data_IF_466392309418
#
_entry.id   IF_466392309418
#
_cell.length_a   1.000
_cell.length_b   1.000
_cell.length_c   1.000
_cell.angle_alpha   90.00
_cell.angle_beta   90.00
_cell.angle_gamma   90.00
#
_symmetry.space_group_name_H-M   'P 1'
#
loop_
_entity.id
_entity.type
_entity.pdbx_description
1 polymer ?
#
# COMPACT_ATOMS: atom_id res chain seq x y z
N UNK A 1 -28.82 -54.77 -0.06
CA UNK A 1 -29.20 -53.56 -1.09
C UNK A 1 -30.21 -52.64 -0.04
N UNK A 2 -29.99 -51.97 -0.43
CA UNK A 2 -28.76 -50.97 -0.89
C UNK A 2 -28.84 -49.27 0.21
N UNK A 3 -27.39 -49.11 0.70
CA UNK A 3 -27.37 -47.72 1.47
C UNK A 3 -27.36 -46.74 0.26
N UNK A 4 -28.78 -45.76 0.06
CA UNK A 4 -28.53 -44.68 -0.70
C UNK A 4 -27.81 -43.34 -0.02
N UNK A 5 -26.89 -42.92 -0.86
CA UNK A 5 -26.38 -41.96 -0.06
C UNK A 5 -26.39 -40.36 -0.26
N UNK A 6 -26.23 -40.24 1.04
CA UNK A 6 -27.01 -38.47 1.19
C UNK A 6 -25.87 -37.70 -0.21
N UNK A 7 -26.67 -37.48 -0.99
CA UNK A 7 -26.21 -36.14 -1.96
C UNK A 7 -24.99 -35.10 -1.14
N UNK A 8 -24.07 -34.92 -1.85
CA UNK A 8 -23.17 -33.97 -1.33
C UNK A 8 -23.95 -32.68 -1.15
N UNK A 9 -23.49 -31.86 0.20
CA UNK A 9 -23.99 -30.96 0.13
C UNK A 9 -23.22 -29.69 -0.34
N UNK A 10 -23.42 -28.91 -1.20
CA UNK A 10 -22.16 -27.93 -1.63
C UNK A 10 -22.09 -26.86 -0.72
N UNK A 11 -21.75 -26.84 0.26
CA UNK A 11 -20.60 -26.16 1.01
C UNK A 11 -20.38 -24.63 0.15
N UNK A 12 -21.77 -23.48 1.15
CA UNK A 12 -21.43 -22.47 0.57
C UNK A 12 -20.26 -22.01 1.25
N UNK A 13 -19.76 -20.91 0.34
CA UNK A 13 -18.36 -19.92 1.16
C UNK A 13 -18.51 -19.15 1.85
N UNK A 14 -18.11 -18.69 2.59
CA UNK A 14 -18.31 -17.76 4.01
C UNK A 14 -18.75 -15.85 3.30
N UNK A 15 -20.06 -16.00 3.77
CA UNK A 15 -20.38 -15.15 3.19
C UNK A 15 -19.50 -13.55 3.82
N UNK A 16 -18.79 -13.15 1.99
CA UNK A 16 -18.09 -11.71 2.20
C UNK A 16 -18.99 -10.83 3.48
N UNK A 17 -18.30 -10.28 4.32
CA UNK A 17 -19.14 -9.27 5.27
C UNK A 17 -19.47 -8.28 4.66
N UNK A 18 -20.56 -8.00 4.44
CA UNK A 18 -21.11 -7.36 3.49
C UNK A 18 -21.05 -5.52 4.04
N UNK A 19 -20.20 -5.12 3.21
CA UNK A 19 -19.80 -3.49 3.19
C UNK A 19 -21.06 -3.10 3.13
N UNK A 20 -21.80 -2.07 4.08
CA UNK A 20 -22.60 -1.48 3.89
C UNK A 20 -22.52 -0.61 3.01
N UNK A 21 -21.13 0.72 2.72
CA UNK A 21 -20.74 1.09 1.69
C UNK A 21 -21.31 0.51 0.23
N UNK A 22 -21.59 -0.82 0.16
CA UNK A 22 -21.50 -2.01 -1.44
C UNK A 22 -20.27 -2.15 -1.75
N UNK A 23 -19.21 -1.34 -1.13
CA UNK A 23 -17.72 -1.59 -1.67
C UNK A 23 -17.19 -2.72 -1.19
N UNK A 24 -17.37 -4.02 -1.43
CA UNK A 24 -17.17 -5.28 -1.08
C UNK A 24 -15.56 -5.42 -1.75
N UNK A 25 -14.26 -6.24 -0.86
CA UNK A 25 -13.71 -6.78 -1.56
C UNK A 25 -13.68 -7.86 -2.04
N UNK A 26 -13.05 -8.27 -3.40
CA UNK A 26 -13.12 -9.90 -4.27
C UNK A 26 -11.57 -10.18 -4.31
N UNK A 27 -10.94 -11.17 -4.26
CA UNK A 27 -9.61 -11.45 -4.31
C UNK A 27 -9.07 -10.81 -5.59
N UNK A 28 -8.17 -10.50 -5.83
CA UNK A 28 -7.40 -10.49 -6.95
C UNK A 28 -6.03 -11.33 -7.45
N UNK A 29 -5.53 -11.45 -8.77
CA UNK A 29 -4.10 -11.32 -9.22
C UNK A 29 -3.05 -10.56 -8.84
N UNK A 30 -2.03 -10.63 -7.67
CA UNK A 30 -1.20 -9.38 -7.48
C UNK A 30 -0.35 -9.35 -8.40
N UNK A 31 0.14 -9.93 -9.60
CA UNK A 31 0.90 -9.56 -10.51
C UNK A 31 0.07 -8.95 -11.41
N UNK A 32 -1.09 -9.43 -11.53
CA UNK A 32 -1.84 -8.97 -12.75
C UNK A 32 -2.17 -7.08 -12.22
N UNK A 33 -2.47 -7.01 -11.05
CA UNK A 33 -2.61 -5.78 -10.22
C UNK A 33 -1.60 -4.92 -10.84
N UNK A 34 -0.31 -5.77 -10.19
CA UNK A 34 1.08 -4.78 -10.81
C UNK A 34 1.38 -4.93 -12.36
N UNK A 35 1.04 -5.32 -12.77
CA UNK A 35 1.24 -5.09 -14.31
C UNK A 35 0.09 -4.18 -15.24
N UNK A 36 -0.84 -4.05 -14.40
CA UNK A 36 -1.56 -2.92 -14.67
C UNK A 36 -1.74 -1.55 -14.37
N UNK A 37 -1.10 -1.60 -13.07
CA UNK A 37 -0.69 -0.62 -11.98
C UNK A 37 0.87 -0.19 -12.83
N UNK A 38 1.82 -0.60 -13.48
CA UNK A 38 2.75 -0.32 -13.96
C UNK A 38 2.31 0.53 -15.64
N UNK A 39 1.24 -0.34 -16.26
CA UNK A 39 0.68 0.59 -17.08
C UNK A 39 0.30 1.67 -17.37
N UNK A 40 -0.89 1.38 -16.16
CA UNK A 40 -2.05 3.30 -15.98
C UNK A 40 -0.61 4.22 -15.57
N UNK A 41 0.41 3.57 -14.79
CA UNK A 41 0.94 5.13 -13.75
C UNK A 41 0.86 6.58 -15.37
N UNK A 42 1.49 6.60 -16.40
CA UNK A 42 1.74 7.68 -17.05
C UNK A 42 0.17 8.65 -16.92
N UNK A 43 -0.49 8.11 -16.64
CA UNK A 43 -2.13 8.43 -16.59
C UNK A 43 -2.54 9.51 -15.42
N UNK A 44 -1.33 9.59 -14.57
CA UNK A 44 -2.37 10.76 -13.21
C UNK A 44 -0.54 9.89 -11.91
N UNK A 45 0.20 9.25 -12.05
CA UNK A 45 1.32 9.06 -11.46
C UNK A 45 1.16 7.89 -10.38
N UNK A 46 1.51 7.97 -8.92
CA UNK A 46 1.96 6.54 -7.91
C UNK A 46 0.47 6.36 -7.65
N UNK A 47 -0.31 7.45 -7.07
CA UNK A 47 -1.57 6.85 -5.90
C UNK A 47 -2.67 7.11 -6.92
N UNK A 48 -2.72 7.55 -8.32
CA UNK A 48 -4.05 7.20 -9.29
C UNK A 48 -3.00 5.48 -9.62
N UNK A 49 -2.18 5.52 -10.05
CA UNK A 49 -1.68 3.65 -10.30
C UNK A 49 -2.04 2.56 -9.30
N UNK A 50 -1.86 3.17 -8.14
CA UNK A 50 -2.15 2.07 -7.12
C UNK A 50 -3.69 1.72 -6.72
N UNK A 51 -4.53 2.58 -6.80
CA UNK A 51 -5.97 2.85 -6.52
C UNK A 51 -6.55 2.43 -7.51
N UNK A 52 -6.58 2.71 -9.72
CA UNK A 52 -7.09 2.44 -9.98
C UNK A 52 -6.65 1.40 -10.97
N UNK A 53 -5.41 0.20 -10.27
CA UNK A 53 -5.52 -0.77 -10.57
C UNK A 53 -5.89 -1.95 -9.84
N UNK A 54 -6.04 -1.39 -8.82
CA UNK A 54 -6.94 -2.16 -8.01
C UNK A 54 -8.85 -2.25 -8.20
N UNK A 55 -9.59 -0.94 -8.38
CA UNK A 55 -10.79 -0.82 -8.53
C UNK A 55 -10.33 -0.83 -10.32
N UNK A 56 -10.00 -0.72 -10.95
CA UNK A 56 -9.98 -0.98 -12.33
C UNK A 56 -10.56 -2.58 -12.60
N UNK A 57 -9.53 -3.46 -11.91
CA UNK A 57 -9.74 -4.98 -11.88
C UNK A 57 -10.76 -5.48 -11.34
N UNK A 58 -11.48 -4.92 -10.11
CA UNK A 58 -12.85 -5.27 -9.91
C UNK A 58 -14.10 -4.34 -10.70
N UNK A 59 -13.67 -3.43 -11.43
CA UNK A 59 -14.55 -2.98 -12.27
C UNK A 59 -14.91 -3.65 -13.46
N UNK A 60 -13.88 -3.83 -14.15
CA UNK A 60 -13.75 -5.11 -15.34
C UNK A 60 -14.20 -6.43 -14.95
N UNK A 61 -13.97 -6.96 -13.68
CA UNK A 61 -14.94 -8.52 -13.22
C UNK A 61 -16.25 -8.60 -12.62
N UNK A 62 -16.99 -7.13 -11.96
CA UNK A 62 -17.70 -7.28 -11.15
C UNK A 62 -18.89 -6.14 -11.66
N UNK A 63 -18.16 -5.42 -12.47
CA UNK A 63 -19.24 -3.65 -12.78
C UNK A 63 -19.15 -2.87 -11.38
N UNK A 64 -20.90 -2.59 -11.30
CA UNK A 64 -21.12 -1.74 -10.20
C UNK A 64 -20.68 -2.09 -8.93
N UNK A 65 -20.04 -1.43 -7.98
CA UNK A 65 -20.30 -0.06 -7.53
C UNK A 65 -18.89 0.74 -8.45
N UNK A 66 -17.89 -0.51 -8.84
CA UNK A 66 -16.53 0.11 -8.80
C UNK A 66 -15.99 0.88 -10.38
N UNK A 67 -16.88 0.02 -11.41
CA UNK A 67 -17.22 1.17 -12.41
C UNK A 67 -17.36 2.91 -12.58
N UNK A 68 -17.74 3.08 -11.20
CA UNK A 68 -18.34 4.34 -11.30
C UNK A 68 -17.14 4.96 -10.16
N UNK A 69 -16.10 4.45 -9.56
CA UNK A 69 -15.37 4.70 -8.80
C UNK A 69 -14.59 6.21 -9.36
N UNK A 70 -14.90 7.08 -8.95
CA UNK A 70 -14.07 8.76 -9.25
C UNK A 70 -12.32 8.66 -9.79
N UNK A 71 -11.80 7.79 -9.97
CA UNK A 71 -10.21 7.68 -10.26
C UNK A 71 -9.41 8.81 -10.57
N UNK A 72 -10.24 9.59 -11.35
CA UNK A 72 -9.63 10.84 -11.93
C UNK A 72 -9.29 12.12 -10.61
N UNK A 73 -9.59 11.62 -9.50
CA UNK A 73 -9.48 12.43 -7.77
C UNK A 73 -8.05 11.81 -7.31
N UNK A 74 -7.38 10.93 -7.56
CA UNK A 74 -6.00 10.24 -7.22
C UNK A 74 -4.89 11.03 -7.65
N UNK A 75 -5.29 11.78 -8.80
CA UNK A 75 -4.01 12.15 -9.05
C UNK A 75 -3.23 13.28 -8.34
N UNK A 76 -3.83 13.97 -7.44
CA UNK A 76 -3.66 14.64 -6.01
C UNK A 76 -2.29 14.39 -5.50
N UNK A 77 -2.36 12.54 -5.70
CA UNK A 77 -1.33 12.11 -4.83
C UNK A 77 0.03 12.12 -5.77
N UNK A 78 0.60 12.42 -6.84
CA UNK A 78 1.60 12.62 -7.41
C UNK A 78 2.37 13.77 -6.84
N UNK A 79 3.74 13.28 -6.54
CA UNK A 79 4.57 14.01 -6.09
C UNK A 79 4.76 13.88 -4.66
N UNK A 80 3.75 13.32 -3.71
CA UNK A 80 3.28 13.31 -2.53
C UNK A 80 2.58 15.02 -2.20
N UNK A 81 1.45 14.93 -2.78
CA UNK A 81 0.16 15.37 -2.84
C UNK A 81 0.73 16.94 -3.39
N UNK A 82 0.68 17.10 -4.45
CA UNK A 82 0.65 17.79 -6.01
C UNK A 82 2.55 18.47 -6.36
N UNK A 83 3.10 16.99 -6.12
CA UNK A 83 4.81 17.62 -5.69
C UNK A 83 5.05 18.54 -4.16
N UNK A 84 4.10 18.38 -3.42
CA UNK A 84 4.30 19.06 -1.78
C UNK A 84 5.84 17.98 -1.37
N UNK A 85 6.00 16.80 -2.06
CA UNK A 85 7.01 16.07 -1.37
C UNK A 85 6.55 15.14 -0.31
N UNK A 86 5.67 15.25 -0.01
CA UNK A 86 4.68 14.80 1.50
C UNK A 86 4.35 13.03 1.25
N UNK A 87 3.41 12.72 2.21
CA UNK A 87 3.40 11.30 2.03
C UNK A 87 3.39 10.51 0.60
N UNK A 88 4.02 9.35 0.41
CA UNK A 88 4.90 8.90 -1.10
C UNK A 88 2.88 8.48 -1.66
N UNK A 89 2.82 8.91 -2.91
CA UNK A 89 1.64 8.41 -3.35
C UNK A 89 1.23 7.06 -3.81
N UNK A 90 2.38 5.95 -3.47
CA UNK A 90 2.01 4.53 -3.50
C UNK A 90 1.33 4.52 -1.61
N UNK A 91 2.19 4.67 -0.74
CA UNK A 91 1.37 4.39 0.56
C UNK A 91 0.39 5.73 0.71
N UNK A 92 0.02 6.19 0.18
CA UNK A 92 -1.20 7.45 0.29
C UNK A 92 -2.64 6.91 -0.70
N UNK A 93 -2.37 5.54 -1.73
CA UNK A 93 -2.93 4.86 -2.47
C UNK A 93 -3.47 3.64 -1.92
N UNK A 94 -2.36 2.88 -1.64
CA UNK A 94 -2.63 1.34 -1.07
C UNK A 94 -3.33 1.67 0.38
N UNK A 95 -3.29 2.71 1.26
CA UNK A 95 -3.92 3.33 2.11
C UNK A 95 -5.31 3.29 2.29
N UNK A 96 -5.78 4.22 1.52
CA UNK A 96 -7.05 4.35 0.68
C UNK A 96 -7.79 3.04 -0.15
N UNK A 97 -6.90 2.36 -0.21
CA UNK A 97 -7.63 0.99 -0.78
C UNK A 97 -8.29 0.32 0.68
N UNK A 98 -6.92 0.18 1.53
CA UNK A 98 -7.39 -0.61 3.41
C UNK A 98 -8.63 0.42 3.54
N UNK A 99 -8.67 1.71 3.68
CA UNK A 99 -9.83 2.46 3.96
C UNK A 99 -11.16 2.08 3.16
N UNK A 100 -11.01 2.25 2.37
CA UNK A 100 -12.28 1.23 1.05
C UNK A 100 -13.21 0.20 1.41
N UNK A 101 -12.17 -0.84 1.49
CA UNK A 101 -12.28 -2.30 1.66
C UNK A 101 -12.29 -2.68 3.06
N UNK A 102 -11.81 -2.07 4.05
CA UNK A 102 -11.95 -2.13 5.50
C UNK A 102 -12.73 -2.01 6.58
N UNK A 103 -13.55 -0.69 6.17
CA UNK A 103 -14.20 0.30 6.49
C UNK A 103 -15.26 -0.15 7.88
N UNK A 104 -15.71 -1.26 7.73
CA UNK A 104 -16.49 -1.87 8.24
C UNK A 104 -16.13 -2.54 9.90
N UNK A 105 -14.49 -2.55 9.56
CA UNK A 105 -13.48 -2.88 10.61
C UNK A 105 -13.43 -2.27 11.88
N UNK A 106 -13.02 -2.95 13.01
CA UNK A 106 -12.04 -2.20 13.88
C UNK A 106 -11.20 -1.18 13.96
N UNK A 107 -10.93 0.29 14.09
CA UNK A 107 -10.28 1.05 13.92
C UNK A 107 -8.35 0.46 13.81
N UNK A 108 -8.60 -0.24 14.83
CA UNK A 108 -7.50 -0.80 15.80
C UNK A 108 -6.83 -1.77 14.25
N UNK A 109 -7.55 -2.57 13.82
CA UNK A 109 -6.87 -3.24 12.63
C UNK A 109 -6.83 -2.56 11.45
N UNK A 110 -7.44 -1.09 10.90
CA UNK A 110 -7.29 -0.42 9.53
C UNK A 110 -5.75 -0.22 10.43
N UNK A 111 -5.94 -0.03 11.31
CA UNK A 111 -4.37 0.99 11.55
C UNK A 111 -3.55 0.11 11.27
N UNK A 112 -3.46 -1.22 11.86
CA UNK A 112 -2.77 -2.18 11.98
C UNK A 112 -2.03 -2.48 10.58
N UNK A 113 -3.05 -2.54 9.76
CA UNK A 113 -3.10 -3.05 8.47
C UNK A 113 -2.09 -1.88 7.79
N UNK A 114 -2.53 -0.31 8.02
CA UNK A 114 -1.65 0.73 7.29
C UNK A 114 -0.62 0.71 7.90
N UNK A 115 -0.54 0.35 9.21
CA UNK A 115 0.90 0.11 9.92
C UNK A 115 2.10 -0.80 9.14
N UNK A 116 1.42 -2.15 9.11
CA UNK A 116 2.37 -3.14 8.41
C UNK A 116 2.85 -2.46 6.83
N UNK A 117 1.78 -1.85 6.19
CA UNK A 117 2.38 -1.37 4.79
C UNK A 117 2.95 0.19 5.12
N UNK A 118 3.04 0.68 5.97
CA UNK A 118 4.13 1.28 6.25
C UNK A 118 5.57 1.15 6.14
N UNK A 119 5.28 0.35 7.70
CA UNK A 119 6.72 -0.34 7.68
C UNK A 119 7.26 -1.18 6.62
N UNK A 120 6.66 -1.94 5.73
CA UNK A 120 7.10 -2.70 4.55
C UNK A 120 7.61 -1.56 3.80
N UNK A 121 7.40 -0.96 3.13
CA UNK A 121 7.49 0.60 2.67
C UNK A 121 8.51 1.14 3.12
N UNK A 122 8.43 1.34 4.33
CA UNK A 122 9.89 2.29 4.58
C UNK A 122 10.99 1.17 5.04
N UNK A 123 10.82 -0.25 5.15
CA UNK A 123 12.17 -1.32 5.20
C UNK A 123 11.99 -1.87 3.86
N UNK A 124 11.62 -2.11 3.54
CA UNK A 124 11.95 -3.24 2.07
C UNK A 124 12.77 -2.33 1.16
N UNK A 125 13.96 -3.23 0.21
CA UNK A 125 14.81 -2.79 -0.83
C UNK A 125 13.59 -2.50 -1.80
N UNK A 126 13.61 -1.67 -2.28
CA UNK A 126 12.18 -1.42 -3.68
C UNK A 126 13.16 -0.14 -4.49
N UNK A 127 12.89 -0.49 -5.80
CA UNK A 127 11.39 -1.29 -6.70
C UNK A 127 11.79 -2.57 -6.56
N UNK A 128 11.06 -3.65 -6.54
CA UNK A 128 11.35 -5.45 -6.93
C UNK A 128 10.74 -5.61 -8.11
N UNK A 129 9.59 -4.93 -8.66
CA UNK A 129 8.94 -5.56 -10.00
C UNK A 129 9.29 -4.73 -11.38
N UNK A 130 9.58 -5.89 -11.75
CA UNK A 130 10.26 -6.13 -13.00
C UNK A 130 9.08 -6.17 -14.21
N UNK A 131 9.02 -4.62 -15.19
CA UNK A 131 8.17 -5.23 -16.17
C UNK A 131 8.88 -6.26 -17.27
N UNK A 132 7.61 -6.10 -17.78
CA UNK A 132 8.05 -7.57 -19.36
C UNK A 132 8.85 -6.07 -20.38
N UNK A 133 8.52 -5.28 -20.12
CA UNK A 133 8.74 -4.46 -21.24
C UNK A 133 9.03 -3.31 -20.40
N UNK A 134 9.91 -2.62 -20.55
CA UNK A 134 10.24 -1.46 -19.46
C UNK A 134 10.13 0.04 -20.57
N UNK A 135 9.94 1.40 -20.11
CA UNK A 135 9.46 2.00 -20.89
C UNK A 135 10.55 3.09 -20.95
N UNK A 136 10.88 3.37 -19.41
CA UNK A 136 11.54 4.76 -19.11
C UNK A 136 13.51 4.63 -18.96
N UNK A 137 13.38 3.28 -18.20
CA UNK A 137 14.62 3.10 -18.10
C UNK A 137 14.63 1.40 -17.95
N UNK A 138 15.39 0.65 -17.80
CA UNK A 138 15.57 -0.60 -18.43
C UNK A 138 16.18 -1.62 -17.08
N UNK A 139 16.01 -0.58 -16.42
CA UNK A 139 17.26 -1.04 -14.49
C UNK A 139 16.30 0.07 -13.60
N UNK A 140 15.97 -0.50 -12.70
CA UNK A 140 15.35 0.53 -11.51
C UNK A 140 16.47 0.51 -10.07
N UNK A 141 17.31 1.10 -9.69
CA UNK A 141 18.39 1.10 -8.61
C UNK A 141 16.89 0.97 -7.60
N UNK A 142 17.09 -0.30 -6.54
CA UNK A 142 16.55 -0.50 -5.57
C UNK A 142 17.34 -0.40 -4.15
N UNK A 143 16.48 0.51 -3.12
CA UNK A 143 17.03 0.93 -2.25
C UNK A 143 15.93 0.60 -1.05
N UNK A 144 16.58 1.13 0.35
CA UNK A 144 15.83 1.21 1.38
C UNK A 144 15.39 2.53 1.63
N UNK A 145 13.81 3.18 1.97
CA UNK A 145 13.70 4.59 1.34
C UNK A 145 13.72 5.18 3.17
N UNK A 146 13.56 4.05 4.26
CA UNK A 146 13.81 4.26 5.40
C UNK A 146 12.04 5.45 5.90
N UNK A 147 11.35 6.23 4.22
CA UNK A 147 10.70 6.84 5.20
C UNK A 147 9.54 7.09 4.27
N UNK A 148 8.06 6.79 4.57
CA UNK A 148 6.87 6.99 3.99
C UNK A 148 6.56 8.26 3.00
N UNK A 149 7.68 9.55 3.33
CA UNK A 149 7.67 10.62 2.57
C UNK A 149 8.52 10.77 1.56
N UNK A 150 7.78 11.05 0.44
CA UNK A 150 8.53 11.16 -0.95
C UNK A 150 9.60 12.06 -0.91
N UNK A 151 9.85 13.15 -0.55
CA UNK A 151 11.33 13.71 -0.42
C UNK A 151 11.87 13.12 0.23
N UNK A 152 11.92 12.36 1.27
CA UNK A 152 12.62 11.22 1.67
C UNK A 152 13.33 10.41 1.00
N UNK A 153 12.73 9.51 0.75
CA UNK A 153 12.41 8.24 -0.47
C UNK A 153 13.16 8.57 -1.63
N UNK A 154 13.00 9.86 -2.60
CA UNK A 154 13.19 10.34 -3.93
C UNK A 154 14.91 10.62 -3.61
N UNK A 155 14.82 11.38 -2.65
CA UNK A 155 16.44 11.98 -2.29
C UNK A 155 17.61 10.85 -1.78
N UNK A 156 17.04 9.58 -1.17
CA UNK A 156 17.78 8.89 -0.61
C UNK A 156 18.29 8.01 -2.18
N UNK A 157 16.98 7.97 -2.71
CA UNK A 157 17.52 6.68 -3.99
C UNK A 157 18.26 7.76 -4.99
N UNK A 158 18.09 8.95 -5.25
CA UNK A 158 18.88 9.95 -6.12
C UNK A 158 20.72 9.61 -5.33
N UNK A 159 20.99 9.87 -4.46
CA UNK A 159 21.80 9.22 -3.79
C UNK A 159 22.52 7.88 -3.80
N UNK A 160 21.69 6.80 -3.86
CA UNK A 160 21.87 5.33 -4.33
C UNK A 160 21.98 5.25 -6.00
N UNK A 161 21.38 5.47 -5.95
CA UNK A 161 21.84 5.74 -8.17
C UNK A 161 22.30 6.49 -8.81
N UNK A 162 22.83 7.55 -8.27
CA UNK A 162 23.32 8.57 -9.16
C UNK A 162 22.61 9.29 -9.74
N UNK A 163 21.41 9.17 -10.16
CA UNK A 163 20.48 9.80 -10.59
C UNK A 163 19.89 11.29 -10.61
N UNK A 164 19.86 11.95 -11.57
CA UNK A 164 18.65 13.28 -10.90
C UNK A 164 17.21 13.06 -11.08
N UNK A 165 17.04 13.79 -10.05
CA UNK A 165 15.53 14.01 -9.31
C UNK A 165 15.24 14.12 -10.88
N UNK A 166 15.26 14.88 -12.04
CA UNK A 166 14.03 14.79 -13.20
C UNK A 166 14.53 13.73 -13.99
N UNK A 167 15.18 13.01 -13.75
CA UNK A 167 15.63 11.75 -14.90
C UNK A 167 13.71 11.11 -14.98
N UNK A 168 14.17 10.28 -15.96
CA UNK A 168 13.43 9.23 -16.20
C UNK A 168 13.70 8.13 -15.83
N UNK A 169 14.97 7.52 -15.33
CA UNK A 169 15.24 6.66 -14.38
C UNK A 169 14.66 6.82 -13.00
N UNK A 170 14.48 7.98 -12.55
CA UNK A 170 13.60 8.35 -11.64
C UNK A 170 11.99 7.72 -11.45
N UNK A 171 11.30 8.42 -12.73
CA UNK A 171 10.00 8.23 -13.18
C UNK A 171 9.93 6.49 -13.32
N UNK A 172 10.81 5.89 -14.14
CA UNK A 172 11.00 4.56 -14.25
C UNK A 172 10.75 3.62 -12.44
N UNK A 173 11.57 4.26 -12.02
CA UNK A 173 11.66 3.71 -10.33
C UNK A 173 10.09 4.00 -9.64
N UNK A 174 10.14 5.15 -9.57
CA UNK A 174 8.41 5.52 -8.94
C UNK A 174 7.70 4.87 -9.66
N UNK A 175 7.33 4.25 -10.80
CA UNK A 175 7.09 3.82 -11.65
C UNK A 175 6.58 1.99 -11.40
N UNK A 176 7.41 1.49 -11.01
CA UNK A 176 7.79 0.20 -10.52
C UNK A 176 7.11 -0.13 -9.24
N UNK A 177 8.00 1.17 -8.34
CA UNK A 177 7.45 1.36 -7.00
C UNK A 177 5.82 1.35 -7.18
N UNK A 178 4.48 2.19 -7.69
CA UNK A 178 3.71 1.87 -7.65
C UNK A 178 2.88 -0.10 -8.30
N UNK A 179 3.75 -0.23 -8.79
CA UNK A 179 3.46 -1.75 -9.41
C UNK A 179 3.20 -2.63 -7.71
N UNK A 180 4.66 -1.94 -7.45
CA UNK A 180 5.08 -3.04 -6.17
C UNK A 180 3.83 -2.76 -4.98
N UNK A 181 3.55 -1.63 -4.28
CA UNK A 181 2.39 -1.02 -3.86
C UNK A 181 0.94 -1.53 -4.42
N UNK A 182 0.81 -1.81 -5.26
CA UNK A 182 -0.11 -2.18 -5.83
C UNK A 182 -0.20 -3.55 -5.51
N UNK A 183 0.89 -4.53 -5.79
CA UNK A 183 0.77 -5.95 -5.25
C UNK A 183 0.72 -6.25 -4.09
N UNK A 184 1.05 -5.43 -2.99
CA UNK A 184 1.16 -5.54 -1.57
C UNK A 184 -0.03 -5.04 -1.09
N UNK A 185 -0.72 -4.34 -1.31
CA UNK A 185 -1.82 -4.09 -0.86
C UNK A 185 -2.90 -4.99 -1.55
N UNK A 186 -2.73 -5.31 -2.51
CA UNK A 186 -3.42 -6.59 -3.09
C UNK A 186 -3.27 -8.06 -2.37
N UNK A 187 -2.00 -8.36 -2.01
CA UNK A 187 -1.79 -9.71 -0.88
C UNK A 187 -2.75 -9.29 0.38
N UNK A 188 -2.09 -8.41 0.70
CA UNK A 188 -3.01 -7.82 2.00
C UNK A 188 -4.35 -7.45 2.26
N UNK A 189 -4.95 -7.23 0.87
CA UNK A 189 -6.26 -7.53 0.87
C UNK A 189 -7.27 -8.83 0.93
N UNK A 190 -6.58 -9.62 -0.07
CA UNK A 190 -6.49 -10.79 -0.73
C UNK A 190 -6.64 -11.66 1.39
N UNK A 191 -5.62 -11.67 1.84
CA UNK A 191 -4.96 -12.12 2.83
C UNK A 191 -6.45 -12.07 4.04
N UNK A 192 -7.06 -10.92 4.34
CA UNK A 192 -7.88 -10.04 4.80
C UNK A 192 -9.66 -10.72 4.70
N UNK A 193 -9.43 -10.89 2.52
CA UNK A 193 -10.86 -11.32 2.53
C UNK A 193 -11.22 -12.84 3.24
N UNK A 194 -10.11 -13.93 3.33
CA UNK A 194 -9.63 -15.10 3.71
C UNK A 194 -9.73 -15.42 5.05
N UNK A 195 -9.99 -13.98 6.32
CA UNK A 195 -10.31 -14.46 7.35
C UNK A 195 -11.44 -14.55 7.62
N UNK A 196 -11.42 -15.47 8.52
CA UNK A 196 -12.87 -15.59 9.05
C UNK A 196 -12.76 -14.99 10.53
N UNK A 197 -12.05 -14.97 11.03
CA UNK A 197 -11.88 -14.11 12.82
C UNK A 197 -10.96 -13.10 13.11
N UNK A 198 -11.81 -12.10 14.13
CA UNK A 198 -10.98 -10.62 13.90
C UNK A 198 -10.17 -11.63 14.92
N UNK A 199 -8.62 -11.44 14.49
CA UNK A 199 -7.24 -11.22 15.81
C UNK A 199 -7.19 -10.08 16.40
N UNK A 200 -7.04 -10.64 17.59
CA UNK A 200 -6.46 -9.47 18.64
C UNK A 200 -5.30 -8.94 17.52
N UNK A 201 -5.25 -7.68 17.66
CA UNK A 201 -4.34 -6.72 16.84
C UNK A 201 -3.36 -7.09 17.92
N UNK A 202 -1.90 -7.23 16.95
CA UNK A 202 -0.52 -7.47 17.70
C UNK A 202 0.02 -6.34 17.44
N UNK A 203 0.26 -5.28 17.91
CA UNK A 203 0.54 -3.89 18.06
C UNK A 203 2.06 -4.06 18.49
N UNK A 204 3.23 -4.24 17.63
CA UNK A 204 4.67 -4.29 17.73
C UNK A 204 5.29 -3.43 16.40
N UNK A 205 5.79 -2.47 17.45
CA UNK A 205 6.74 -1.90 16.92
C UNK A 205 6.39 -0.17 17.67
N UNK A 206 6.78 0.03 18.92
CA UNK A 206 6.49 1.31 19.71
C UNK A 206 8.29 1.68 19.50
N UNK A 207 8.85 2.87 18.32
CA UNK A 207 9.87 3.10 18.87
C UNK A 207 10.60 3.07 20.40
N UNK A 208 11.49 3.22 20.73
CA UNK A 208 12.05 3.54 22.53
C UNK A 208 11.67 5.04 22.69
N UNK A 209 11.87 5.81 21.09
CA UNK A 209 11.36 7.13 21.50
C UNK A 209 10.43 7.20 22.55
N UNK A 210 8.98 6.35 21.93
CA UNK A 210 7.37 6.75 22.32
C UNK A 210 7.75 6.19 23.80
N UNK A 211 8.87 5.87 24.03
CA UNK A 211 8.50 5.45 25.79
C UNK A 211 8.68 6.90 27.37
N UNK A 212 9.34 7.94 26.56
CA UNK A 212 9.16 9.36 26.77
C UNK A 212 8.78 9.83 25.75
N UNK A 213 8.40 10.26 24.49
CA UNK A 213 7.48 10.82 24.13
C UNK A 213 6.17 10.63 23.92
N UNK A 214 5.85 9.42 24.26
CA UNK A 214 4.91 8.93 24.06
C UNK A 214 3.94 9.93 25.01
N UNK A 215 2.27 9.11 25.14
CA UNK A 215 1.26 9.63 26.26
C UNK A 215 1.14 9.61 27.76
N UNK A 216 1.98 8.77 27.93
CA UNK A 216 2.42 8.52 29.21
C UNK A 216 3.80 9.46 29.75
N UNK A 217 4.05 9.69 29.39
CA UNK A 217 5.10 10.59 29.73
C UNK A 217 5.51 12.31 29.32
N UNK A 218 6.48 12.81 27.91
CA UNK A 218 5.93 14.28 27.46
C UNK A 218 5.03 14.09 26.95
N UNK A 219 4.48 13.13 25.99
CA UNK A 219 3.03 13.39 25.34
C UNK A 219 3.71 14.64 24.40
N UNK A 220 4.77 14.79 23.88
CA UNK A 220 5.03 15.87 22.77
C UNK A 220 5.07 14.81 21.21
N UNK A 221 5.16 13.98 21.10
CA UNK A 221 5.08 13.46 20.02
C UNK A 221 3.80 11.99 19.95
N UNK A 222 2.92 11.83 18.34
CA UNK A 222 2.30 11.20 18.14
C UNK A 222 2.81 10.94 16.43
N UNK A 223 3.55 10.14 16.06
CA UNK A 223 3.87 9.36 15.12
C UNK A 223 4.40 7.67 15.27
N UNK A 224 4.19 6.89 14.03
CA UNK A 224 4.55 5.79 13.96
C UNK A 224 5.97 5.03 12.69
N UNK A 225 6.52 6.71 11.97
CA UNK A 225 8.01 6.76 10.85
C UNK A 225 8.73 6.29 11.77
N UNK A 226 9.64 6.31 11.14
CA UNK A 226 11.32 5.80 11.59
C UNK A 226 11.51 7.51 11.83
N UNK A 227 11.89 7.71 13.20
CA UNK A 227 12.75 8.70 13.95
C UNK A 227 13.55 9.15 12.90
N UNK A 228 14.65 8.36 12.90
CA UNK A 228 16.11 8.39 12.74
C UNK A 228 15.85 8.71 10.49
N UNK A 229 14.88 9.39 10.41
CA UNK A 229 14.68 9.76 9.17
C UNK A 229 14.75 11.35 8.67
N UNK A 230 14.51 11.83 10.51
CA UNK A 230 14.21 13.73 10.41
C UNK A 230 15.31 13.64 11.54
N UNK A 231 15.77 12.87 12.73
CA UNK A 231 16.22 13.11 13.97
C UNK A 231 17.72 12.47 13.56
N UNK A 232 18.96 13.30 13.82
CA UNK A 232 19.93 12.84 14.20
C UNK A 232 20.02 12.76 15.65
N UNK A 233 20.03 11.21 16.06
CA UNK A 233 19.85 10.84 17.51
C UNK A 233 21.41 10.70 18.00
N UNK A 234 22.00 11.43 18.43
CA UNK A 234 23.08 11.95 19.16
C UNK A 234 23.49 10.85 20.06
N UNK A 235 24.55 10.12 20.31
CA UNK A 235 25.06 9.95 21.27
C UNK A 235 24.99 9.83 22.59
N UNK A 236 23.89 8.84 23.65
CA UNK A 236 23.61 9.48 24.54
C UNK A 236 22.48 10.62 24.86
N UNK A 237 21.27 10.55 24.01
CA UNK A 237 19.47 10.60 24.12
C UNK A 237 19.41 9.16 24.93
N UNK A 238 19.20 9.13 26.22
CA UNK A 238 18.55 7.80 26.77
C UNK A 238 18.42 6.74 26.40
#
# INVERSE_FOLDING_TARGET
MGVAGDPMQLESLPAAIASTSGWAYSPLDAREVGDRAYRIYPEGGCMYAVVGSVVGMLADRFGSPYDGFPIAMMRFGEGGVGGYGSLCGVVNGACALIGLFHSERPKEERAAMISDLAGWYESSVLPMFEPSEPQWADQAVACVSGSVLCHISTTRWCRESGCPIDSLDRKERCRRLAADGAMKVTQMLNHESQRSEILAVRQTNGSSCMECHGPDDMSNARVKMDCAACHDLSDGHP
#
